data_IF_948670336301
#
_entry.id   IF_948670336301
#
_cell.length_a   1.000
_cell.length_b   1.000
_cell.length_c   1.000
_cell.angle_alpha   90.00
_cell.angle_beta   90.00
_cell.angle_gamma   90.00
#
_symmetry.space_group_name_H-M   'P 1'
#
loop_
_entity.id
_entity.type
_entity.pdbx_description
1 polymer ?
#
# COMPACT_ATOMS: atom_id res chain seq x y z
N UNK A 1 23.59 15.16 23.56
CA UNK A 1 22.22 15.92 22.80
C UNK A 1 22.42 15.19 21.46
N UNK A 2 20.32 14.96 21.41
CA UNK A 2 20.52 14.46 20.11
C UNK A 2 20.21 15.13 19.24
N UNK A 3 20.38 14.90 17.73
CA UNK A 3 20.25 16.10 16.40
C UNK A 3 18.33 15.98 16.67
N UNK A 4 18.17 17.45 16.19
CA UNK A 4 16.71 17.26 16.53
C UNK A 4 15.70 16.54 14.75
N UNK A 5 16.35 16.47 13.97
CA UNK A 5 16.35 15.85 12.53
C UNK A 5 15.60 14.20 12.99
N UNK A 6 16.96 13.87 13.71
CA UNK A 6 16.44 12.48 14.36
C UNK A 6 15.01 12.20 15.01
N UNK A 7 14.98 13.40 16.08
CA UNK A 7 13.95 13.27 16.98
C UNK A 7 12.83 13.22 15.96
N UNK A 8 12.83 14.23 15.07
CA UNK A 8 11.49 14.49 13.96
C UNK A 8 11.49 13.35 13.15
N UNK A 9 12.33 12.88 12.56
CA UNK A 9 12.07 11.42 12.07
C UNK A 9 11.72 10.21 12.78
N UNK A 10 12.07 10.19 14.29
CA UNK A 10 10.85 9.41 14.96
C UNK A 10 9.55 9.77 15.07
N UNK A 11 9.08 11.05 15.44
CA UNK A 11 8.02 11.15 15.31
C UNK A 11 7.27 11.19 13.84
N UNK A 12 7.77 11.47 12.76
CA UNK A 12 7.27 11.14 11.53
C UNK A 12 7.27 9.98 11.20
N UNK A 13 8.08 8.87 11.77
CA UNK A 13 7.69 7.33 12.07
C UNK A 13 6.55 6.52 12.46
N UNK A 14 6.37 7.66 14.18
CA UNK A 14 5.54 7.04 14.56
C UNK A 14 4.03 7.16 14.21
N UNK A 15 3.67 8.54 13.79
CA UNK A 15 2.62 9.30 12.95
C UNK A 15 2.42 7.90 11.64
N UNK A 16 3.44 7.57 10.97
CA UNK A 16 3.22 6.59 9.69
C UNK A 16 2.65 5.43 10.39
N UNK A 17 3.10 5.11 11.27
CA UNK A 17 2.76 3.67 11.97
C UNK A 17 1.06 3.67 12.65
N UNK A 18 0.57 4.83 12.51
CA UNK A 18 -0.64 5.31 12.91
C UNK A 18 -1.29 5.26 11.87
N UNK A 19 -1.05 6.12 11.04
CA UNK A 19 -2.17 5.78 9.24
C UNK A 19 -2.11 4.41 8.82
N UNK A 20 -1.05 4.19 8.65
CA UNK A 20 -1.25 2.79 8.32
C UNK A 20 -2.09 1.88 9.04
N UNK A 21 -1.88 1.77 10.25
CA UNK A 21 -3.17 1.01 11.44
C UNK A 21 -4.65 1.63 10.93
N UNK A 22 -4.89 2.97 10.89
CA UNK A 22 -5.99 3.23 10.65
C UNK A 22 -6.78 3.62 9.22
N UNK A 23 -6.32 3.04 8.55
CA UNK A 23 -6.31 2.74 6.81
C UNK A 23 -8.29 2.18 6.95
N UNK A 24 -9.25 3.16 7.30
CA UNK A 24 -10.53 3.33 6.77
C UNK A 24 -10.88 2.98 5.16
N UNK A 25 -11.37 2.32 4.64
CA UNK A 25 -11.67 2.24 3.20
C UNK A 25 -12.26 3.48 2.64
N UNK A 26 -13.14 4.37 3.51
CA UNK A 26 -13.79 5.78 3.09
C UNK A 26 -12.71 6.78 3.13
N UNK A 27 -11.76 6.54 3.90
CA UNK A 27 -10.29 7.74 3.94
C UNK A 27 -9.48 7.51 3.59
N UNK A 28 -9.47 6.44 2.21
CA UNK A 28 -7.90 5.40 2.06
C UNK A 28 -7.17 6.09 1.08
N UNK A 29 -8.02 7.22 0.11
CA UNK A 29 -7.23 8.18 -0.43
C UNK A 29 -5.90 9.34 0.13
N UNK A 30 -7.30 9.73 1.05
CA UNK A 30 -6.30 10.90 1.98
C UNK A 30 -5.00 10.06 3.04
N UNK A 31 -5.44 8.82 3.78
CA UNK A 31 -4.66 8.63 4.09
C UNK A 31 -2.98 7.89 3.45
N UNK A 32 -3.72 7.57 2.12
CA UNK A 32 -2.11 7.52 1.27
C UNK A 32 -1.67 8.44 0.98
N UNK A 33 -2.40 9.86 0.39
CA UNK A 33 -1.48 11.09 0.30
C UNK A 33 -1.13 11.68 1.76
N UNK A 34 -1.32 11.14 2.52
CA UNK A 34 -0.34 11.68 4.12
C UNK A 34 0.34 10.77 3.96
N UNK A 35 0.34 9.62 4.17
CA UNK A 35 1.77 8.62 4.01
C UNK A 35 2.73 9.18 3.01
N UNK A 36 2.02 9.41 1.96
CA UNK A 36 3.47 9.88 0.75
C UNK A 36 4.04 11.41 1.22
N UNK A 37 3.25 12.11 1.78
CA UNK A 37 3.82 13.48 2.33
C UNK A 37 4.90 13.16 3.62
N UNK A 38 4.54 12.19 4.34
CA UNK A 38 5.22 11.73 5.24
C UNK A 38 6.22 11.04 4.92
N UNK A 39 6.26 10.10 3.78
CA UNK A 39 8.02 9.67 3.29
C UNK A 39 8.84 10.99 2.49
N UNK A 40 7.82 12.18 1.71
CA UNK A 40 8.76 13.29 1.88
C UNK A 40 9.35 13.91 2.48
N UNK A 41 8.50 14.20 3.49
CA UNK A 41 9.80 14.91 4.78
C UNK A 41 10.50 13.52 5.31
N UNK A 42 10.58 12.63 5.18
CA UNK A 42 11.73 11.61 5.67
C UNK A 42 12.83 11.95 4.73
N UNK A 43 12.67 11.64 3.14
CA UNK A 43 13.79 11.76 2.15
C UNK A 43 14.37 13.37 2.65
N UNK A 44 13.59 14.65 2.69
CA UNK A 44 14.35 15.56 2.85
C UNK A 44 15.21 15.20 4.80
N UNK A 45 15.32 14.77 5.52
CA UNK A 45 15.42 14.53 6.62
C UNK A 45 16.65 13.72 6.70
N UNK A 46 16.65 12.80 5.74
CA UNK A 46 18.10 11.94 5.59
C UNK A 46 19.07 12.13 5.56
N UNK A 47 19.31 13.71 4.37
CA UNK A 47 20.43 14.16 4.15
C UNK A 47 20.85 14.87 5.52
N UNK A 48 20.17 15.24 6.46
CA UNK A 48 20.60 15.87 7.65
C UNK A 48 21.36 15.11 9.03
N UNK A 49 20.73 13.60 8.42
CA UNK A 49 21.77 12.49 9.85
C UNK A 49 22.06 11.98 8.97
N UNK A 50 23.75 12.27 9.05
CA UNK A 50 25.23 12.17 8.28
C UNK A 50 25.95 12.06 9.44
N UNK A 51 27.12 10.99 9.35
CA UNK A 51 28.29 11.14 10.18
C UNK A 51 28.99 12.04 10.25
N UNK A 52 30.19 12.77 11.48
CA UNK A 52 30.00 11.66 12.40
C UNK A 52 28.66 11.35 13.81
N UNK A 53 28.51 10.25 14.21
CA UNK A 53 27.75 10.22 15.54
C UNK A 53 27.97 10.52 16.79
N UNK A 54 27.41 11.14 17.61
CA UNK A 54 27.86 10.92 18.97
C UNK A 54 27.51 9.08 19.58
N UNK A 55 27.61 9.33 20.92
CA UNK A 55 27.23 7.43 21.53
C UNK A 55 25.93 7.94 22.08
N UNK A 56 25.37 9.18 21.78
CA UNK A 56 24.11 9.11 22.00
C UNK A 56 23.14 8.75 20.89
N UNK A 57 24.14 9.32 20.11
CA UNK A 57 22.83 9.79 18.50
C UNK A 57 23.04 7.66 17.65
N UNK A 58 24.24 7.11 18.52
CA UNK A 58 24.54 5.65 18.19
C UNK A 58 23.00 5.05 18.70
N UNK A 59 23.01 5.23 19.83
CA UNK A 59 22.04 4.12 21.20
C UNK A 59 21.16 4.89 20.91
N UNK A 60 20.53 6.31 20.34
CA UNK A 60 18.76 6.72 19.51
C UNK A 60 18.83 5.74 18.67
N UNK A 61 19.58 6.16 17.50
CA UNK A 61 19.73 5.25 15.82
C UNK A 61 19.54 3.74 16.35
N UNK A 62 20.32 3.01 17.15
CA UNK A 62 19.66 1.76 16.92
C UNK A 62 18.11 1.34 17.98
N UNK A 63 17.87 1.89 18.24
CA UNK A 63 16.17 2.31 18.72
C UNK A 63 15.44 2.54 17.72
N UNK A 64 15.54 3.67 16.88
CA UNK A 64 15.14 4.00 15.85
C UNK A 64 14.87 2.98 14.15
N UNK A 65 16.13 2.07 14.24
CA UNK A 65 16.17 0.91 13.73
C UNK A 65 15.18 0.02 13.69
N UNK A 66 14.35 -0.32 15.10
CA UNK A 66 13.88 -1.32 15.36
C UNK A 66 12.49 -0.65 14.84
N UNK A 67 12.15 0.49 15.26
CA UNK A 67 10.61 1.05 15.25
C UNK A 67 10.87 1.57 13.51
N UNK A 68 12.10 1.55 12.62
CA UNK A 68 11.85 1.40 11.61
C UNK A 68 11.61 0.01 10.72
N UNK A 69 11.61 -1.09 11.33
CA UNK A 69 11.56 -2.58 10.77
C UNK A 69 9.70 -2.90 10.92
N UNK A 70 9.01 -2.17 12.42
CA UNK A 70 8.28 -2.10 12.41
C UNK A 70 7.32 -1.24 11.58
N UNK A 71 7.63 -0.15 11.11
CA UNK A 71 6.52 0.85 9.69
C UNK A 71 6.84 0.33 8.47
N UNK A 72 8.00 -0.58 8.25
CA UNK A 72 8.03 -1.62 7.27
C UNK A 72 6.89 -2.26 6.92
N UNK A 73 6.83 -2.82 7.93
CA UNK A 73 6.14 -4.40 8.20
C UNK A 73 4.63 -3.13 7.80
N UNK A 74 4.40 -2.79 8.38
CA UNK A 74 3.20 -1.78 8.68
C UNK A 74 2.59 -1.49 6.95
N UNK A 75 3.77 -0.63 6.20
CA UNK A 75 3.44 -0.22 5.37
C UNK A 75 3.43 -1.61 3.97
N UNK A 76 3.98 -2.31 4.30
CA UNK A 76 3.40 -3.58 3.20
C UNK A 76 2.14 -3.73 3.92
N UNK A 77 1.67 -4.41 4.76
CA UNK A 77 0.48 -4.75 4.97
C UNK A 77 -0.34 -3.74 4.24
N UNK A 78 0.04 -2.40 4.45
CA UNK A 78 -1.23 -1.72 4.02
C UNK A 78 -1.32 -1.66 2.10
N UNK A 79 -0.34 -2.11 1.65
CA UNK A 79 -0.08 -2.09 0.41
C UNK A 79 -0.27 -3.18 0.08
N UNK A 80 -0.47 -4.31 0.68
CA UNK A 80 -1.24 -5.80 0.28
C UNK A 80 -2.73 -5.37 0.20
N UNK A 81 -3.14 -4.74 1.39
CA UNK A 81 -4.59 -4.40 1.56
C UNK A 81 -5.08 -3.83 0.12
N UNK A 82 -4.46 -2.62 -0.26
CA UNK A 82 -4.41 -2.44 -1.22
C UNK A 82 -4.63 -3.21 -2.23
N UNK A 83 -3.64 -3.87 -3.17
CA UNK A 83 -4.04 -4.73 -3.87
C UNK A 83 -4.74 -5.68 -4.21
N UNK A 84 -4.99 -6.63 -2.77
CA UNK A 84 -6.69 -7.27 -2.89
C UNK A 84 -7.69 -6.08 -2.90
N UNK A 85 -8.03 -5.49 -2.68
CA UNK A 85 -9.44 -4.48 -3.07
C UNK A 85 -9.20 -4.26 -4.94
N UNK A 86 -8.18 -3.90 -5.24
CA UNK A 86 -7.65 -3.74 -6.69
C UNK A 86 -7.96 -4.62 -7.11
N UNK A 87 -7.80 -6.01 -6.71
CA UNK A 87 -8.13 -7.55 -7.64
C UNK A 87 -9.80 -7.98 -6.93
N UNK A 88 -10.44 -7.27 -6.18
CA UNK A 88 -11.45 -7.91 -5.94
C UNK A 88 -12.61 -6.84 -6.92
N UNK A 89 -12.38 -5.70 -7.10
CA UNK A 89 -13.07 -4.91 -7.68
C UNK A 89 -12.82 -5.67 -9.18
N UNK A 90 -11.79 -5.81 -9.53
CA UNK A 90 -11.69 -6.40 -11.05
C UNK A 90 -12.72 -7.63 -11.32
N UNK A 91 -12.58 -8.72 -9.57
CA UNK A 91 -13.18 -10.21 -10.17
C UNK A 91 -14.43 -9.97 -10.13
N UNK A 92 -15.14 -8.87 -9.33
CA UNK A 92 -16.55 -8.51 -9.31
C UNK A 92 -17.16 -8.29 -10.60
N UNK A 93 -16.34 -6.75 -11.44
CA UNK A 93 -16.52 -6.82 -12.89
C UNK A 93 -16.49 -8.39 -13.75
N UNK A 94 -16.16 -9.03 -13.42
CA UNK A 94 -15.47 -10.20 -14.24
C UNK A 94 -16.78 -10.66 -14.20
N UNK A 95 -17.28 -11.05 -12.87
CA UNK A 95 -18.65 -11.94 -12.59
C UNK A 95 -19.44 -11.28 -13.33
N UNK A 96 -19.49 -10.35 -12.89
CA UNK A 96 -21.31 -9.56 -13.12
C UNK A 96 -21.32 -9.75 -15.07
N UNK A 97 -20.17 -9.62 -15.87
CA UNK A 97 -20.13 -9.77 -17.22
C UNK A 97 -20.47 -11.35 -17.35
N UNK A 98 -20.01 -12.48 -17.11
CA UNK A 98 -20.55 -13.92 -16.79
C UNK A 98 -22.05 -13.95 -16.82
N UNK A 99 -22.37 -13.20 -15.78
CA UNK A 99 -23.61 -13.62 -15.33
C UNK A 99 -24.72 -13.07 -16.53
N UNK A 100 -24.27 -11.88 -17.33
CA UNK A 100 -24.89 -11.10 -18.26
C UNK A 100 -24.83 -11.93 -19.31
N UNK A 101 -24.10 -13.10 -19.36
CA UNK A 101 -23.93 -13.80 -21.00
C UNK A 101 -24.28 -15.19 -20.80
N UNK A 102 -25.44 -15.27 -20.45
CA UNK A 102 -25.64 -17.03 -20.39
C UNK A 102 -26.07 -18.08 -21.65
N UNK A 103 -25.74 -17.10 -22.80
CA UNK A 103 -26.04 -17.74 -24.36
C UNK A 103 -24.64 -17.75 -25.00
N UNK A 104 -23.56 -17.65 -24.84
CA UNK A 104 -21.86 -16.81 -25.45
C UNK A 104 -21.61 -18.35 -25.91
N UNK A 105 -22.17 -19.32 -25.42
CA UNK A 105 -21.27 -20.20 -25.47
C UNK A 105 -22.19 -21.91 -26.32
N UNK A 106 -23.14 -21.08 -26.89
CA UNK A 106 -23.80 -21.58 -27.96
C UNK A 106 -22.93 -21.84 -29.27
N UNK A 107 -22.35 -22.65 -29.01
CA UNK A 107 -21.53 -23.38 -30.09
C UNK A 107 -22.23 -23.21 -31.28
N UNK A 108 -22.00 -22.73 -32.16
CA UNK A 108 -22.89 -22.72 -33.52
C UNK A 108 -22.11 -23.31 -34.59
N UNK A 109 -22.24 -23.99 -34.26
CA UNK A 109 -21.32 -25.58 -35.46
C UNK A 109 -22.48 -25.36 -36.10
N UNK A 110 -22.59 -25.15 -37.21
CA UNK A 110 -23.29 -24.98 -38.20
C UNK A 110 -23.50 -25.66 -39.43
N UNK A 111 -24.53 -26.43 -39.40
CA UNK A 111 -24.48 -27.92 -40.70
C UNK A 111 -25.78 -27.33 -41.15
N UNK A 112 -25.67 -26.50 -42.06
CA UNK A 112 -27.05 -26.79 -43.06
C UNK A 112 -26.77 -27.47 -44.07
N UNK A 113 -27.76 -28.23 -44.57
CA UNK A 113 -28.05 -29.21 -45.59
C UNK A 113 -29.36 -30.03 -45.50
N UNK A 114 -30.55 -30.56 -45.83
CA UNK A 114 -30.95 -29.59 -46.78
C UNK A 114 -32.58 -30.34 -46.97
N UNK A 115 -33.62 -29.29 -47.37
CA UNK A 115 -34.49 -29.95 -47.64
C UNK A 115 -35.29 -30.96 -48.73
N UNK A 116 -36.26 -31.21 -48.38
CA UNK A 116 -36.88 -32.92 -49.00
C UNK A 116 -36.60 -34.26 -49.12
N UNK A 117 -37.60 -35.32 -48.55
CA UNK A 117 -38.81 -35.52 -49.15
C UNK A 117 -39.67 -35.70 -47.97
#
# INVERSE_FOLDING_TARGET
MIRPAMTVWRDVTEKLVTLANQADEVLRDETITEIEARLDDRDKLQSLIAAPFTAEEEAFGKELVLLEEEVQKKLDLFRKQIRLDISDTQSKKGNMKNYLNPYSNVARDGTFYDTKQ
#
